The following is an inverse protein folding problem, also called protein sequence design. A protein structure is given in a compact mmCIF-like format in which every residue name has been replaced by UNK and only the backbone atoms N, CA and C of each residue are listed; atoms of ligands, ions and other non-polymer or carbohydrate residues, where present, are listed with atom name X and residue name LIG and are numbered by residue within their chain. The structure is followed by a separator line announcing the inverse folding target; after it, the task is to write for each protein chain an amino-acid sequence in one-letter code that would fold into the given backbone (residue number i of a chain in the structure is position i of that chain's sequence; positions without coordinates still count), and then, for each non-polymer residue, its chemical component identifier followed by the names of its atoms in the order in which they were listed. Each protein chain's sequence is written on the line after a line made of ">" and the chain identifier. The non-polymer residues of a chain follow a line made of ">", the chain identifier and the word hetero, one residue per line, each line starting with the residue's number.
data_IF_327503650027
#
_entry.id   IF_327503650027
#
_cell.length_a   1.000
_cell.length_b   1.000
_cell.length_c   1.000
_cell.angle_alpha   90.00
_cell.angle_beta   90.00
_cell.angle_gamma   90.00
#
_symmetry.space_group_name_H-M   'P 1'
#
loop_
_entity.id
_entity.type
_entity.pdbx_description
1 polymer ?
#
# COMPACT_ATOMS: atom_id res chain seq x y z
N UNK A 1 20.68 -11.58 11.83
CA UNK A 1 19.95 -11.62 10.62
C UNK A 1 18.81 -12.55 10.57
N UNK A 2 17.68 -11.17 9.78
CA UNK A 2 16.78 -12.47 10.01
C UNK A 2 16.48 -12.97 8.77
N UNK A 3 16.04 -14.61 9.16
CA UNK A 3 15.65 -15.75 8.01
C UNK A 3 14.15 -15.38 7.68
N UNK A 4 14.09 -15.80 6.82
CA UNK A 4 12.49 -15.46 6.34
C UNK A 4 11.81 -17.02 6.62
N UNK A 5 12.49 -17.83 6.76
CA UNK A 5 11.97 -19.29 7.08
C UNK A 5 10.95 -19.88 6.63
N UNK A 6 10.88 -19.42 5.07
CA UNK A 6 10.00 -19.79 3.99
C UNK A 6 8.15 -18.44 3.91
N UNK A 7 8.78 -17.23 4.54
CA UNK A 7 8.07 -15.67 4.63
C UNK A 7 8.38 -15.64 2.91
N UNK A 8 7.02 -15.71 2.27
CA UNK A 8 6.68 -15.29 0.89
C UNK A 8 6.09 -13.90 0.56
N UNK A 9 5.14 -13.72 1.78
CA UNK A 9 4.49 -12.72 1.77
C UNK A 9 4.83 -12.19 2.90
N UNK A 10 4.23 -10.63 3.16
CA UNK A 10 3.80 -9.92 4.60
C UNK A 10 2.94 -9.14 4.51
N UNK A 11 1.96 -8.75 4.93
CA UNK A 11 0.89 -7.65 5.25
C UNK A 11 0.85 -6.75 6.02
N UNK A 12 1.19 -5.63 6.31
CA UNK A 12 0.77 -4.39 7.08
C UNK A 12 -0.30 -3.83 7.06
N UNK A 13 -1.21 -3.81 7.51
CA UNK A 13 -2.44 -3.46 7.83
C UNK A 13 -3.15 -2.42 9.16
N UNK A 14 -2.54 -1.34 8.74
CA UNK A 14 -2.17 -0.70 7.67
C UNK A 14 -0.89 0.52 8.43
N UNK A 15 -0.12 0.85 7.70
CA UNK A 15 1.41 1.23 7.53
C UNK A 15 0.99 2.59 8.61
N UNK A 16 0.16 3.29 9.08
CA UNK A 16 -0.18 4.73 9.56
C UNK A 16 0.05 3.77 10.90
N UNK A 17 -0.17 3.02 11.54
CA UNK A 17 -0.41 2.04 12.72
C UNK A 17 1.15 2.04 13.48
N UNK A 18 2.14 1.98 12.39
CA UNK A 18 3.41 1.27 12.26
C UNK A 18 3.92 2.53 13.46
N UNK A 19 4.69 2.64 14.48
CA UNK A 19 5.05 3.51 14.80
C UNK A 19 6.49 3.61 15.34
N UNK A 20 7.52 4.64 14.74
CA UNK A 20 8.87 4.95 14.63
C UNK A 20 9.08 5.95 15.00
N UNK A 21 9.93 6.12 16.24
CA UNK A 21 10.14 7.49 16.94
C UNK A 21 11.45 7.74 16.57
N UNK A 22 11.35 9.23 15.71
CA UNK A 22 12.49 9.48 15.42
C UNK A 22 13.34 11.04 16.41
N UNK A 23 12.37 10.98 17.05
CA UNK A 23 12.50 12.08 18.43
C UNK A 23 11.61 13.44 18.53
N UNK A 24 11.88 14.97 18.99
CA UNK A 24 10.53 15.26 19.44
C UNK A 24 10.49 16.39 18.02
N UNK A 25 10.52 16.30 17.43
CA UNK A 25 11.36 17.70 16.21
C UNK A 25 10.99 16.69 14.93
N UNK A 26 10.44 15.41 15.09
CA UNK A 26 10.24 14.97 13.60
C UNK A 26 8.37 15.31 13.51
N UNK A 27 8.17 14.61 12.20
CA UNK A 27 6.76 15.41 11.48
C UNK A 27 6.16 13.62 11.50
N UNK A 28 4.70 13.45 11.12
CA UNK A 28 4.33 12.43 10.63
C UNK A 28 4.66 11.62 9.57
N UNK A 29 5.17 12.80 9.09
CA UNK A 29 5.05 12.57 7.62
C UNK A 29 6.46 11.83 7.42
N UNK A 30 7.53 12.20 7.87
CA UNK A 30 8.99 12.15 8.01
C UNK A 30 8.74 10.45 9.58
N UNK A 31 8.30 9.85 10.03
CA UNK A 31 7.80 9.36 10.40
C UNK A 31 7.30 7.45 9.78
N UNK A 32 6.40 7.86 8.61
CA UNK A 32 6.28 7.44 8.08
C UNK A 32 7.02 7.44 6.52
N UNK A 33 7.60 8.17 6.49
CA UNK A 33 8.58 7.93 5.34
C UNK A 33 9.59 7.20 5.54
N UNK A 34 10.07 6.84 6.81
CA UNK A 34 11.27 6.00 7.48
C UNK A 34 10.43 4.72 7.83
N UNK A 35 9.41 4.79 7.91
CA UNK A 35 8.44 3.22 8.18
C UNK A 35 8.32 2.25 6.69
N UNK A 36 8.05 3.47 6.07
CA UNK A 36 7.94 2.76 4.58
C UNK A 36 8.90 2.56 3.86
N UNK A 37 10.16 3.08 4.20
CA UNK A 37 12.15 2.41 3.60
C UNK A 37 12.34 1.76 4.57
N UNK A 38 11.83 1.50 5.44
CA UNK A 38 12.27 0.42 5.96
C UNK A 38 11.75 -1.26 6.02
N UNK A 39 10.24 -0.58 5.76
CA UNK A 39 9.70 -2.46 5.34
C UNK A 39 10.30 -2.35 3.53
N UNK A 40 10.47 -1.59 2.82
CA UNK A 40 11.18 -1.93 1.70
C UNK A 40 12.39 -2.56 1.52
N UNK A 41 13.03 -2.35 2.65
CA UNK A 41 14.34 -2.73 3.00
C UNK A 41 14.66 -4.23 3.61
N UNK A 42 13.17 -4.28 4.25
CA UNK A 42 12.89 -5.60 4.86
C UNK A 42 12.35 -6.88 4.01
N UNK A 43 11.74 -6.12 2.80
CA UNK A 43 11.10 -7.01 1.64
C UNK A 43 12.50 -7.31 0.72
N UNK A 44 13.22 -6.60 0.73
CA UNK A 44 14.02 -6.90 0.17
C UNK A 44 15.16 -7.62 0.89
N UNK A 45 15.85 -7.52 1.90
CA UNK A 45 15.92 -8.56 2.92
C UNK A 45 15.46 -10.35 2.89
N UNK A 46 14.62 -10.03 2.76
CA UNK A 46 13.79 -11.14 3.33
C UNK A 46 13.14 -12.30 1.92
N UNK A 47 13.62 -11.88 0.98
CA UNK A 47 13.12 -11.81 -0.45
C UNK A 47 11.55 -12.06 -0.95
N UNK A 48 10.80 -11.69 -0.31
CA UNK A 48 9.78 -11.50 -0.20
C UNK A 48 8.49 -10.23 -0.73
N UNK A 49 7.64 -10.67 -0.86
CA UNK A 49 6.65 -9.25 -1.75
C UNK A 49 5.90 -9.00 -0.07
N UNK A 50 6.19 -7.64 0.15
CA UNK A 50 5.01 -6.99 1.04
C UNK A 50 4.26 -5.96 0.45
N UNK A 51 2.97 -6.58 1.10
CA UNK A 51 1.98 -5.60 1.17
C UNK A 51 1.56 -4.44 1.72
N UNK A 52 2.13 -3.04 2.04
CA UNK A 52 1.66 -2.40 2.41
C UNK A 52 0.25 -1.75 2.49
N UNK A 53 -0.84 -2.06 2.93
CA UNK A 53 -2.10 -1.41 3.15
C UNK A 53 -2.04 0.49 3.82
N UNK A 54 -2.57 1.67 3.13
CA UNK A 54 -2.38 2.69 3.67
C UNK A 54 -4.01 3.52 3.33
N UNK A 55 -4.03 4.04 3.87
CA UNK A 55 -5.42 5.40 3.86
C UNK A 55 -5.84 6.32 3.19
N UNK A 56 -6.21 6.42 2.56
CA UNK A 56 -6.29 7.54 2.00
C UNK A 56 -7.18 8.16 2.85
N UNK A 57 -6.95 9.98 2.52
CA UNK A 57 -7.79 10.73 2.79
C UNK A 57 -8.95 10.86 1.91
N UNK A 58 -9.82 12.22 2.06
CA UNK A 58 -11.05 12.57 1.62
C UNK A 58 -10.93 12.75 0.37
N UNK A 59 -10.27 13.70 0.35
CA UNK A 59 -9.00 13.91 -1.23
C UNK A 59 -8.84 12.99 -2.17
N UNK A 60 -8.66 11.05 -1.96
CA UNK A 60 -8.32 10.39 -2.32
C UNK A 60 -6.78 10.47 -2.61
N UNK A 61 -6.03 11.21 -1.46
CA UNK A 61 -4.65 10.71 -1.09
C UNK A 61 -4.35 10.87 -0.20
N UNK A 62 -3.07 9.98 0.57
CA UNK A 62 -2.88 9.41 1.59
C UNK A 62 -1.53 10.75 1.89
N UNK A 63 -1.98 11.37 2.84
CA UNK A 63 -1.15 12.56 3.28
C UNK A 63 0.32 12.11 2.97
N UNK A 64 1.08 11.13 3.27
CA UNK A 64 2.05 10.69 3.36
C UNK A 64 2.35 9.98 2.09
N UNK A 65 1.72 10.12 1.05
CA UNK A 65 1.55 9.04 -0.45
C UNK A 65 2.81 9.18 -1.20
N UNK A 66 3.40 10.78 -0.34
CA UNK A 66 5.13 10.96 -1.81
C UNK A 66 5.76 9.89 -1.64
N UNK A 67 6.26 9.47 -0.32
CA UNK A 67 6.78 8.65 0.25
C UNK A 67 6.73 7.47 0.20
N UNK A 68 5.58 6.84 0.13
CA UNK A 68 5.53 5.95 -0.02
C UNK A 68 5.01 5.22 -1.23
N UNK A 69 4.60 6.06 -2.77
CA UNK A 69 4.55 5.88 -4.00
C UNK A 69 6.47 5.88 -4.20
N UNK A 70 7.30 6.31 -3.69
CA UNK A 70 8.44 5.98 -3.99
C UNK A 70 9.28 5.06 -3.65
N UNK A 71 9.02 4.56 -2.23
CA UNK A 71 9.45 3.43 -2.28
C UNK A 71 8.57 1.90 -2.92
N UNK A 72 7.55 1.90 -3.11
CA UNK A 72 6.52 0.98 -3.76
C UNK A 72 7.12 0.41 -5.36
N UNK A 73 7.35 -0.62 -5.22
CA UNK A 73 7.26 -1.02 -6.93
C UNK A 73 6.20 -0.90 -7.43
N UNK A 74 4.85 -1.24 -7.46
CA UNK A 74 3.59 -0.62 -7.77
C UNK A 74 2.68 -0.30 -6.39
N UNK A 75 2.05 0.47 -7.09
CA UNK A 75 0.71 1.46 -6.08
C UNK A 75 -1.06 1.30 -6.87
N UNK A 76 -1.17 0.09 -6.05
CA UNK A 76 -3.05 0.33 -6.24
C UNK A 76 -3.17 1.04 -5.41
N UNK A 77 -4.51 1.42 -6.46
CA UNK A 77 -5.50 2.43 -5.88
C UNK A 77 -6.99 1.76 -6.18
N UNK A 78 -8.01 1.82 -4.61
CA UNK A 78 -8.58 1.08 -4.85
C UNK A 78 -10.01 2.16 -4.92
N UNK A 79 -11.02 2.33 -5.50
CA UNK A 79 -11.61 3.46 -5.01
C UNK A 79 -13.36 3.25 -5.47
N UNK A 80 -14.36 3.83 -4.71
CA UNK A 80 -15.54 3.60 -4.68
C UNK A 80 -16.45 4.20 -5.66
N UNK A 81 -16.64 3.31 -7.10
CA UNK A 81 -17.73 4.16 -7.70
C UNK A 81 -18.81 3.96 -7.74
N UNK A 82 -19.60 2.99 -6.80
CA UNK A 82 -21.36 3.10 -6.90
C UNK A 82 -21.51 1.62 -5.99
N UNK A 83 -22.55 1.57 -5.32
CA UNK A 83 -22.69 0.64 -4.58
C UNK A 83 -22.19 -0.74 -4.86
N UNK A 84 -21.86 -0.89 -6.07
CA UNK A 84 -21.78 -2.32 -6.66
C UNK A 84 -20.19 -2.27 -7.13
N UNK A 85 -19.61 -1.49 -7.53
CA UNK A 85 -18.70 -1.49 -8.58
C UNK A 85 -16.97 -0.64 -7.71
N UNK A 86 -16.49 -0.71 -7.90
CA UNK A 86 -14.49 -0.49 -7.17
C UNK A 86 -13.67 -0.25 -8.08
N UNK A 87 -13.41 0.68 -9.17
CA UNK A 87 -12.57 1.28 -9.79
C UNK A 87 -10.76 0.70 -8.80
N UNK A 88 -10.06 0.05 -9.49
CA UNK A 88 -8.85 0.10 -9.33
C UNK A 88 -8.15 0.43 -10.70
N UNK A 89 -7.13 1.05 -9.71
CA UNK A 89 -6.27 1.61 -10.64
C UNK A 89 -4.78 1.21 -10.44
N UNK A 90 -3.55 1.46 -11.33
CA UNK A 90 -2.39 1.38 -10.88
C UNK A 90 -1.83 2.54 -11.23
N UNK A 91 -1.91 3.66 -10.30
CA UNK A 91 -0.79 5.00 -10.95
C UNK A 91 0.31 4.88 -11.00
N UNK A 92 1.18 3.69 -10.36
CA UNK A 92 2.89 3.42 -10.28
C UNK A 92 2.79 2.16 -10.34
N UNK A 93 3.90 2.23 -11.27
CA UNK A 93 4.07 0.65 -11.49
C UNK A 93 5.66 1.20 -12.16
N UNK A 94 6.70 0.07 -11.57
CA UNK A 94 7.87 0.08 -12.25
C UNK A 94 8.37 -0.80 -13.17
N UNK A 95 7.34 -2.10 -13.17
CA UNK A 95 8.02 -3.14 -14.22
C UNK A 95 6.43 -2.96 -15.78
N UNK A 96 5.73 -1.83 -15.29
CA UNK A 96 4.71 -2.39 -16.43
C UNK A 96 3.87 -0.75 -16.40
N UNK A 97 3.12 -1.03 -17.48
CA UNK A 97 2.56 0.11 -17.64
C UNK A 97 1.38 0.34 -16.40
N UNK A 98 1.64 1.54 -16.35
CA UNK A 98 0.98 2.98 -15.33
C UNK A 98 -0.41 3.78 -15.81
N UNK A 99 -1.27 4.01 -15.16
CA UNK A 99 -2.76 4.32 -15.66
C UNK A 99 -3.75 3.61 -16.41
N UNK A 100 -3.28 2.50 -15.80
CA UNK A 100 -4.14 1.51 -16.03
C UNK A 100 -5.44 1.30 -15.21
N UNK A 101 -6.75 1.13 -15.29
CA UNK A 101 -7.75 1.25 -14.68
C UNK A 101 -8.68 0.07 -15.32
N UNK A 102 -9.39 -0.25 -13.86
CA UNK A 102 -10.52 -1.21 -14.43
C UNK A 102 -11.99 -1.12 -13.27
N UNK A 103 -12.57 -1.98 -13.55
CA UNK A 103 -13.85 -1.21 -12.34
C UNK A 103 -14.24 -3.10 -12.56
N UNK A 104 -14.54 -3.62 -11.12
CA UNK A 104 -14.54 -4.74 -10.50
C UNK A 104 -15.95 -5.11 -9.59
N UNK A 105 -16.90 -5.32 -9.97
CA UNK A 105 -18.25 -5.63 -8.92
C UNK A 105 -17.92 -6.30 -7.34
N UNK A 106 -18.20 -5.54 -6.65
CA UNK A 106 -17.80 -5.90 -5.38
C UNK A 106 -19.50 -6.65 -4.59
N UNK A 107 -19.31 -7.48 -4.24
CA UNK A 107 -20.03 -8.11 -3.18
C UNK A 107 -20.08 -7.33 -1.79
N UNK A 108 -20.71 -6.88 -1.08
CA UNK A 108 -20.31 -5.84 0.06
C UNK A 108 -21.01 -6.56 1.17
N UNK A 109 -22.34 -7.70 0.80
CA UNK A 109 -22.52 -8.69 1.80
C UNK A 109 -21.57 -9.77 2.32
N UNK A 110 -20.87 -10.24 0.66
CA UNK A 110 -19.58 -11.02 1.33
C UNK A 110 -18.42 -10.92 1.23
N UNK A 111 -18.21 -9.49 1.11
CA UNK A 111 -16.65 -8.82 1.02
C UNK A 111 -15.80 -9.17 -0.16
N UNK A 112 -16.20 -9.59 -1.23
CA UNK A 112 -15.84 -10.07 -2.26
C UNK A 112 -15.46 -9.68 -3.57
N UNK A 113 -15.02 -9.51 -4.61
CA UNK A 113 -15.00 -9.24 -5.72
C UNK A 113 -15.32 -10.58 -6.68
N UNK A 114 -16.63 -9.56 -7.46
CA UNK A 114 -16.96 -10.95 -8.34
C UNK A 114 -16.47 -10.65 -9.78
N UNK A 115 -16.31 -11.42 -10.59
CA UNK A 115 -15.49 -11.28 -11.83
C UNK A 115 -16.82 -11.97 -12.89
N UNK A 116 -17.25 -10.62 -13.60
CA UNK A 116 -18.48 -11.08 -14.53
C UNK A 116 -18.02 -11.41 -16.11
#
# INVERSE_FOLDING_TARGET
>A
MAKSGGIKAIVVDYIQLVRHDLGKDSTREREVAEVSRGLRLLAMELKCVLFAITQLNESGKARESRAIGQDATAVLVVKVEDEEYREISIPIQRNGPCGVKTSLRFNGRTASFVTE
#
